data_IF_631716529632
#
_entry.id   IF_631716529632
#
_cell.length_a   1.000
_cell.length_b   1.000
_cell.length_c   1.000
_cell.angle_alpha   90.00
_cell.angle_beta   90.00
_cell.angle_gamma   90.00
#
_symmetry.space_group_name_H-M   'P 1'
#
loop_
_entity.id
_entity.type
_entity.pdbx_description
1 polymer ?
#
# COMPACT_ATOMS: atom_id res chain seq x y z
N UNK A 1 9.12 5.19 -23.97
CA UNK A 1 8.31 4.13 -22.99
C UNK A 1 9.40 4.48 -21.40
N UNK A 2 8.25 5.19 -20.32
CA UNK A 2 9.20 5.54 -19.32
C UNK A 2 9.33 4.37 -18.37
N UNK A 3 10.49 3.85 -18.27
CA UNK A 3 10.93 3.15 -17.01
C UNK A 3 10.67 3.33 -15.31
N UNK A 4 10.47 2.32 -14.92
CA UNK A 4 9.67 2.52 -13.53
C UNK A 4 10.82 2.22 -12.52
N UNK A 5 11.63 3.28 -12.16
CA UNK A 5 12.99 2.64 -11.47
C UNK A 5 12.79 2.55 -9.78
N UNK A 6 13.13 1.13 -9.16
CA UNK A 6 12.88 0.92 -7.70
C UNK A 6 12.87 2.32 -6.82
N UNK A 7 13.61 3.61 -7.46
CA UNK A 7 13.89 4.70 -6.81
C UNK A 7 12.10 5.30 -6.24
N UNK A 8 11.44 5.39 -7.55
CA UNK A 8 10.14 5.22 -7.84
C UNK A 8 9.27 5.22 -6.79
N UNK A 9 9.11 3.95 -7.07
CA UNK A 9 8.51 2.68 -6.49
C UNK A 9 8.58 2.68 -5.03
N UNK A 10 9.09 3.30 -4.36
CA UNK A 10 10.01 3.46 -3.04
C UNK A 10 9.22 4.89 -2.45
N UNK A 11 9.04 5.92 -3.40
CA UNK A 11 8.59 7.16 -3.27
C UNK A 11 7.22 7.12 -3.11
N UNK A 12 6.61 6.48 -4.19
CA UNK A 12 5.06 5.93 -4.36
C UNK A 12 4.65 5.06 -3.28
N UNK A 13 5.23 4.03 -2.83
CA UNK A 13 4.89 3.13 -1.67
C UNK A 13 4.69 3.99 -0.20
N UNK A 14 5.91 5.29 -0.65
CA UNK A 14 6.16 6.32 1.05
C UNK A 14 4.64 6.66 0.88
N UNK A 15 4.22 7.77 -0.54
CA UNK A 15 2.69 8.37 -0.39
C UNK A 15 1.82 7.79 -0.12
N UNK A 16 1.45 6.28 -0.88
CA UNK A 16 0.37 6.13 -0.65
C UNK A 16 0.08 5.55 0.41
N UNK A 17 1.38 4.76 1.05
CA UNK A 17 1.11 4.45 3.23
C UNK A 17 0.53 5.57 3.95
N UNK A 18 1.12 6.47 3.29
CA UNK A 18 1.14 7.87 4.65
C UNK A 18 -0.51 8.34 4.16
N UNK A 19 -0.56 8.80 2.27
CA UNK A 19 -2.40 9.18 2.55
C UNK A 19 -3.26 7.65 3.23
N UNK A 20 -2.74 6.43 2.73
CA UNK A 20 -3.94 5.41 3.24
C UNK A 20 -3.62 5.65 4.86
N UNK A 21 -2.51 6.16 6.06
CA UNK A 21 -2.66 6.25 7.41
C UNK A 21 -3.13 7.33 7.57
N UNK A 22 -3.27 8.60 6.83
CA UNK A 22 -4.15 9.75 7.02
C UNK A 22 -5.22 9.33 6.72
N UNK A 23 -5.94 9.24 5.79
CA UNK A 23 -7.24 8.28 5.15
C UNK A 23 -7.70 7.51 6.44
N UNK A 24 -7.53 6.52 7.13
CA UNK A 24 -8.06 5.83 8.21
C UNK A 24 -8.13 6.61 9.57
N UNK A 25 -6.98 7.79 10.04
CA UNK A 25 -7.26 8.34 11.04
C UNK A 25 -8.22 8.95 10.72
N UNK A 26 -8.71 10.07 9.83
CA UNK A 26 -9.80 11.01 9.66
C UNK A 26 -11.01 10.00 9.37
N UNK A 27 -11.40 8.60 9.41
CA UNK A 27 -12.69 7.76 9.46
C UNK A 27 -12.47 7.75 10.79
N UNK A 28 -11.03 7.56 11.68
CA UNK A 28 -11.02 6.99 13.15
C UNK A 28 -12.04 8.24 13.67
N UNK A 29 -11.86 9.78 13.65
CA UNK A 29 -12.85 10.88 13.93
C UNK A 29 -13.79 10.87 13.66
N UNK A 30 -14.46 10.37 12.09
CA UNK A 30 -15.78 10.58 10.98
C UNK A 30 -16.59 9.61 12.04
N UNK A 31 -16.25 8.48 12.33
CA UNK A 31 -16.75 7.31 12.39
C UNK A 31 -16.47 6.06 14.08
N UNK A 32 -16.82 6.74 14.95
CA UNK A 32 -16.66 6.15 16.45
C UNK A 32 -17.12 4.47 15.98
N UNK A 33 -18.02 4.61 15.69
CA UNK A 33 -18.56 2.82 15.48
C UNK A 33 -17.38 1.77 15.00
N UNK A 34 -16.75 2.43 13.75
CA UNK A 34 -15.26 1.39 13.37
C UNK A 34 -13.69 2.02 14.24
N UNK A 35 -13.71 3.04 14.81
CA UNK A 35 -12.43 3.87 15.51
C UNK A 35 -11.40 2.97 15.51
N UNK A 36 -11.95 2.07 16.07
CA UNK A 36 -10.48 1.00 16.83
C UNK A 36 -10.44 0.11 15.61
N UNK A 37 -10.83 -0.15 14.67
CA UNK A 37 -10.14 -1.09 13.39
C UNK A 37 -9.56 0.02 12.54
N UNK A 38 -10.12 0.98 12.07
CA UNK A 38 -9.53 2.13 11.60
C UNK A 38 -7.93 2.89 12.27
N UNK A 39 -8.03 2.91 13.31
CA UNK A 39 -6.96 2.97 13.97
C UNK A 39 -5.79 2.18 13.80
N UNK A 40 -6.43 0.37 13.88
CA UNK A 40 -5.44 -0.25 13.87
C UNK A 40 -5.06 -0.58 12.19
N UNK A 41 -5.80 -0.21 11.09
CA UNK A 41 -5.30 0.08 9.84
C UNK A 41 -4.45 1.20 9.85
N UNK A 42 -4.13 1.91 10.46
CA UNK A 42 -3.65 3.53 10.03
C UNK A 42 -2.10 2.96 10.45
N UNK A 43 -1.78 2.45 11.45
CA UNK A 43 -0.90 1.61 12.65
C UNK A 43 -0.22 0.38 11.16
N UNK A 44 -1.15 -0.47 10.66
CA UNK A 44 -0.64 -1.25 9.59
C UNK A 44 -0.12 -0.42 8.41
N UNK A 45 -0.75 0.38 7.92
CA UNK A 45 0.11 1.58 6.94
C UNK A 45 1.53 1.43 6.85
N UNK A 46 1.85 2.47 8.44
CA UNK A 46 2.77 2.72 8.16
C UNK A 46 3.72 1.80 9.37
N UNK A 47 3.12 0.43 9.44
CA UNK A 47 4.80 -0.89 9.34
C UNK A 47 4.99 -1.47 8.16
N UNK A 48 4.08 -0.97 7.27
CA UNK A 48 4.06 -1.58 5.85
C UNK A 48 5.31 -0.61 5.30
N UNK A 49 5.03 0.78 5.38
CA UNK A 49 6.00 2.05 5.42
C UNK A 49 6.89 1.39 5.53
N UNK A 50 7.55 1.59 7.02
CA UNK A 50 8.70 1.05 7.71
C UNK A 50 9.36 -0.04 6.88
N UNK A 51 8.55 -1.03 7.13
CA UNK A 51 9.44 -2.41 6.08
C UNK A 51 9.95 -2.26 5.11
N UNK A 52 8.81 -2.12 3.97
CA UNK A 52 9.23 -1.77 2.72
C UNK A 52 10.56 -0.89 2.78
N UNK A 53 10.50 0.55 3.00
CA UNK A 53 11.67 1.04 2.68
C UNK A 53 12.66 0.73 3.22
N UNK A 54 12.95 -0.26 4.70
CA UNK A 54 13.80 -0.50 4.98
C UNK A 54 14.57 -1.43 4.18
N UNK A 55 13.67 -2.39 3.91
CA UNK A 55 14.40 -3.71 3.32
C UNK A 55 14.97 -2.99 1.87
N UNK A 56 14.22 -2.17 1.68
CA UNK A 56 15.01 -1.66 0.13
C UNK A 56 16.19 -0.48 0.65
N UNK A 57 16.02 0.22 1.60
CA UNK A 57 17.67 0.67 1.82
C UNK A 57 18.58 -0.60 2.30
N UNK A 58 18.38 -0.81 3.20
CA UNK A 58 19.38 -2.39 3.25
C UNK A 58 19.67 -3.08 1.87
N UNK A 59 18.91 -3.64 1.08
CA UNK A 59 19.41 -3.81 -0.25
C UNK A 59 20.05 -3.83 -1.30
N UNK A 60 19.54 -2.31 -1.30
CA UNK A 60 19.87 -1.16 -2.51
C UNK A 60 21.28 -0.64 -2.58
N UNK A 61 22.35 -1.18 -1.53
CA UNK A 61 23.97 -1.08 -1.49
C UNK A 61 23.94 -1.80 -2.10
N UNK A 62 23.49 -3.16 -2.94
CA UNK A 62 23.83 -3.93 -4.00
C UNK A 62 23.42 -4.01 -5.11
N UNK A 63 22.14 -3.47 -5.18
CA UNK A 63 21.70 -4.17 -6.39
C UNK A 63 21.20 -2.37 -7.15
N UNK A 64 21.71 -1.51 -6.70
CA UNK A 64 21.79 -0.17 -7.85
C UNK A 64 23.09 -0.12 -8.56
N UNK A 65 24.13 -0.97 -8.51
CA UNK A 65 24.83 -1.07 -9.87
C UNK A 65 24.82 -1.63 -11.03
N UNK A 66 23.23 -2.38 -11.01
CA UNK A 66 22.79 -3.26 -12.11
C UNK A 66 21.32 -2.69 -13.12
N UNK A 67 21.37 -1.11 -12.62
CA UNK A 67 20.25 -0.45 -13.37
C UNK A 67 18.65 -0.99 -13.25
N UNK A 68 17.97 -1.82 -12.47
CA UNK A 68 17.24 -2.07 -12.36
C UNK A 68 15.76 -1.63 -12.76
N UNK A 69 14.77 -2.04 -14.01
CA UNK A 69 13.50 -1.40 -14.75
C UNK A 69 12.56 -1.88 -14.26
N UNK A 70 11.22 -1.35 -13.82
CA UNK A 70 9.97 -2.37 -13.91
C UNK A 70 9.42 -1.49 -14.59
N UNK A 71 9.61 -2.52 -16.20
CA UNK A 71 9.45 -2.16 -17.76
C UNK A 71 7.52 -2.79 -17.88
N UNK A 72 7.03 -1.24 -18.29
CA UNK A 72 5.81 -1.23 -18.27
C UNK A 72 4.80 -1.33 -17.36
N UNK A 73 5.06 -0.40 -16.27
CA UNK A 73 4.33 -0.11 -14.88
C UNK A 73 4.01 0.52 -14.71
N UNK A 74 2.56 1.14 -14.59
CA UNK A 74 2.37 2.24 -14.66
C UNK A 74 1.48 2.80 -13.03
N UNK A 75 2.19 3.26 -12.02
CA UNK A 75 1.79 3.89 -10.89
C UNK A 75 0.74 4.50 -11.00
N UNK A 76 0.25 5.24 -11.83
CA UNK A 76 -1.44 5.87 -12.07
C UNK A 76 -2.50 4.76 -11.84
N UNK A 77 -2.45 3.81 -12.16
CA UNK A 77 -3.70 2.59 -12.29
C UNK A 77 -4.05 2.50 -10.89
N UNK A 78 -2.97 2.54 -10.24
CA UNK A 78 -2.93 2.12 -8.62
C UNK A 78 -3.47 3.47 -7.82
N UNK A 79 -3.59 4.57 -8.49
CA UNK A 79 -3.97 5.80 -7.28
C UNK A 79 -5.24 5.73 -6.87
N UNK A 80 -5.69 5.99 -5.78
CA UNK A 80 -6.67 5.77 -5.23
C UNK A 80 -6.99 7.51 -4.62
N UNK A 81 -8.54 8.06 -4.74
CA UNK A 81 -8.60 9.88 -4.44
C UNK A 81 -9.53 9.40 -3.06
N UNK A 82 -8.72 9.54 -1.83
CA UNK A 82 -9.01 9.55 -0.57
C UNK A 82 -9.38 10.52 0.10
N UNK A 83 -10.63 10.98 -0.81
CA UNK A 83 -11.05 12.26 -0.11
C UNK A 83 -12.47 11.92 0.43
N UNK A 84 -12.45 12.52 1.51
CA UNK A 84 -13.55 11.60 2.43
C UNK A 84 -14.65 13.32 2.42
N UNK A 85 -15.38 12.96 1.30
CA UNK A 85 -16.72 13.94 0.91
C UNK A 85 -18.07 13.54 1.57
N UNK A 86 -18.14 12.03 1.76
CA UNK A 86 -19.68 11.22 2.12
C UNK A 86 -19.68 11.31 3.47
N UNK A 87 -20.53 11.93 3.98
CA UNK A 87 -20.72 11.65 5.91
C UNK A 87 -21.46 9.65 5.79
N UNK A 88 -21.20 9.28 5.15
CA UNK A 88 -22.06 7.35 4.61
C UNK A 88 -20.92 6.94 4.94
N UNK A 89 -21.10 5.98 6.07
CA UNK A 89 -20.81 5.24 6.68
C UNK A 89 -19.94 3.76 5.72
N UNK A 90 -21.24 3.28 5.03
CA UNK A 90 -21.23 2.65 3.97
C UNK A 90 -19.91 2.78 3.15
N UNK A 91 -20.29 4.26 2.43
CA UNK A 91 -19.79 4.55 1.13
C UNK A 91 -18.52 4.49 1.88
N UNK A 92 -18.14 5.29 2.90
CA UNK A 92 -16.15 5.35 3.21
C UNK A 92 -15.46 3.68 3.61
N UNK A 93 -16.63 2.62 3.81
CA UNK A 93 -16.00 1.21 3.78
C UNK A 93 -15.85 0.89 2.36
N UNK A 94 -16.63 1.12 1.73
CA UNK A 94 -16.50 0.56 0.07
C UNK A 94 -14.84 1.66 -0.49
N UNK A 95 -14.77 2.50 -0.13
CA UNK A 95 -14.11 3.64 -0.61
C UNK A 95 -12.82 2.85 0.28
N UNK A 96 -12.80 1.98 1.63
CA UNK A 96 -11.55 1.84 1.94
C UNK A 96 -11.48 0.31 1.52
N UNK A 97 -12.47 -0.05 1.52
CA UNK A 97 -12.13 -1.59 0.77
C UNK A 97 -11.55 -1.58 -0.55
N UNK A 98 -11.92 -0.67 -1.53
CA UNK A 98 -11.48 -0.36 -2.63
C UNK A 98 -9.90 -0.08 -2.37
N UNK A 99 -9.55 0.89 -1.94
CA UNK A 99 -8.06 1.04 -1.69
C UNK A 99 -7.24 0.03 -1.11
N UNK A 100 -7.99 -0.56 0.17
CA UNK A 100 -7.09 -1.71 0.72
C UNK A 100 -6.75 -2.85 -1.05
N UNK A 101 -7.92 -3.38 -1.69
CA UNK A 101 -7.60 -4.00 -2.87
C UNK A 101 -6.89 -3.14 -4.14
N UNK A 102 -6.28 -2.16 -4.67
CA UNK A 102 -5.70 -1.88 -4.92
C UNK A 102 -4.34 -1.28 -4.48
N UNK A 103 -4.62 -1.13 -3.12
CA UNK A 103 -2.72 -1.16 -2.71
C UNK A 103 -2.42 -2.64 -2.70
N UNK A 104 -3.08 -3.83 -2.25
CA UNK A 104 -2.77 -5.19 -2.55
C UNK A 104 -2.22 -5.59 -4.05
N UNK A 105 -3.05 -4.99 -4.78
CA UNK A 105 -2.33 -5.49 -6.39
C UNK A 105 -1.70 -4.57 -6.79
N UNK A 106 -1.25 -3.79 -6.67
CA UNK A 106 0.29 -2.52 -6.36
C UNK A 106 1.11 -3.61 -5.88
N UNK A 107 1.30 -3.84 -4.49
CA UNK A 107 2.63 -5.05 -3.99
C UNK A 107 2.69 -5.96 -5.04
N UNK A 108 1.15 -7.36 -4.83
CA UNK A 108 1.48 -8.20 -5.69
C UNK A 108 2.28 -7.77 -7.33
N UNK A 109 2.13 -7.80 -7.87
CA UNK A 109 2.79 -7.03 -9.16
C UNK A 109 4.26 -6.57 -9.06
N UNK A 110 4.52 -5.77 -7.97
CA UNK A 110 5.93 -4.96 -7.82
C UNK A 110 6.52 -6.83 -6.97
N UNK A 111 6.10 -7.33 -6.59
CA UNK A 111 6.82 -8.85 -5.88
C UNK A 111 6.68 -9.66 -6.68
N UNK A 112 6.14 -9.77 -8.03
CA UNK A 112 5.97 -10.73 -8.98
C UNK A 112 6.93 -10.03 -9.87
N UNK A 113 6.87 -8.70 -10.01
CA UNK A 113 8.40 -8.16 -11.15
C UNK A 113 9.43 -7.92 -10.93
N UNK A 114 10.00 -8.44 -9.17
CA UNK A 114 11.48 -8.17 -8.80
C UNK A 114 11.63 -9.47 -8.00
N UNK A 115 10.88 -10.42 -8.38
CA UNK A 115 11.40 -12.17 -7.84
C UNK A 115 12.39 -12.56 -8.36
N UNK A 116 13.06 -12.36 -9.76
CA UNK A 116 14.19 -12.42 -10.53
C UNK A 116 15.75 -11.81 -10.06
N UNK A 117 15.22 -11.18 -9.81
CA UNK A 117 16.73 -9.77 -9.23
C UNK A 117 17.05 -9.57 -7.77
N UNK A 118 15.57 -9.62 -7.01
CA UNK A 118 15.45 -9.07 -5.51
C UNK A 118 14.62 -9.76 -4.50
N UNK A 119 15.14 -10.66 -4.70
CA UNK A 119 14.32 -11.86 -3.40
C UNK A 119 13.93 -11.26 -2.87
N UNK A 120 14.69 -10.58 -1.87
CA UNK A 120 14.47 -10.02 -0.41
C UNK A 120 13.53 -9.08 -0.26
N UNK A 121 13.57 -8.19 -2.00
CA UNK A 121 12.57 -6.97 -1.88
C UNK A 121 11.56 -7.25 -2.14
N UNK A 122 11.74 -8.45 -3.11
CA UNK A 122 10.01 -9.07 -3.53
C UNK A 122 9.51 -9.40 -2.29
N UNK A 123 10.05 -10.12 -1.46
CA UNK A 123 9.08 -10.96 -0.39
C UNK A 123 8.60 -9.73 0.76
N UNK A 124 9.08 -8.83 0.91
CA UNK A 124 8.49 -7.65 1.88
C UNK A 124 7.74 -7.06 1.03
N UNK A 125 7.62 -6.68 -0.41
CA UNK A 125 6.11 -6.19 -0.93
C UNK A 125 5.62 -7.51 -1.05
N UNK A 126 5.76 -8.64 -1.02
CA UNK A 126 4.63 -9.72 -0.46
C UNK A 126 4.05 -9.80 0.45
N UNK A 127 4.98 -9.85 1.44
CA UNK A 127 4.00 -9.36 2.86
C UNK A 127 3.26 -8.24 3.01
N UNK A 128 3.32 -7.03 2.24
CA UNK A 128 2.81 -6.02 2.21
C UNK A 128 1.82 -5.72 1.50
N UNK A 129 1.58 -7.14 0.44
CA UNK A 129 0.46 -7.70 -0.49
C UNK A 129 -0.31 -8.18 0.46
N UNK A 130 -0.19 -8.92 1.45
CA UNK A 130 -0.72 -9.71 2.29
C UNK A 130 -1.78 -9.50 3.51
N UNK A 131 -0.66 -8.23 3.40
CA UNK A 131 -0.88 -7.25 5.06
C UNK A 131 -2.71 -6.46 4.68
N UNK A 132 -2.01 -5.73 3.27
CA UNK A 132 -3.64 -5.00 2.64
C UNK A 132 -4.60 -6.36 2.55
N UNK A 133 -4.16 -7.25 1.90
CA UNK A 133 -5.37 -7.93 2.12
C UNK A 133 -6.37 -8.63 3.02
N UNK A 134 -5.64 -8.75 4.20
CA UNK A 134 -5.90 -8.93 5.46
C UNK A 134 -6.68 -7.84 6.00
N UNK A 135 -6.21 -6.50 5.74
CA UNK A 135 -6.67 -5.21 6.11
C UNK A 135 -8.35 -5.06 5.54
N UNK A 136 -8.68 -5.48 3.78
CA UNK A 136 -9.63 -5.42 3.27
C UNK A 136 -10.74 -6.87 3.54
N UNK A 137 -10.21 -7.70 4.05
CA UNK A 137 -11.00 -8.69 4.74
C UNK A 137 -11.73 -7.96 6.28
N UNK A 138 -10.94 -7.50 7.17
CA UNK A 138 -11.76 -6.88 8.08
C UNK A 138 -12.46 -5.75 8.13
N UNK A 139 -12.53 -5.00 6.97
CA UNK A 139 -13.13 -3.43 6.36
C UNK A 139 -14.68 -4.27 5.40
N UNK A 140 -14.71 -5.84 4.93
CA UNK A 140 -15.59 -6.65 4.35
C UNK A 140 -15.99 -7.00 5.27
N UNK A 141 -15.87 -7.78 6.62
CA UNK A 141 -16.32 -8.08 8.06
C UNK A 141 -17.13 -6.98 8.60
N UNK A 142 -16.38 -5.38 8.43
CA UNK A 142 -17.75 -4.64 9.52
C UNK A 142 -18.76 -3.86 8.10
N UNK A 143 -18.91 -4.29 6.91
CA UNK A 143 -19.38 -4.20 5.78
C UNK A 143 -20.72 -4.72 5.92
N UNK A 144 -20.65 -5.88 6.20
CA UNK A 144 -21.77 -7.27 6.43
C UNK A 144 -22.66 -7.01 7.60
#
# INVERSE_FOLDING_TARGET
MANITASAIISYTEELEDKSAAFYRDLTAKFPQGAKTFLSLAENCEKIKKLVIRTYRETVSDALETGFSFDNLKLIAYDSELTLESDDYREALEQAIALEKKAADFYGEIARRSRSLLATIAMSFKDAEKRRKHNQNKLELLAG
#
